data_IF_646236377491
#
_entry.id   IF_646236377491
#
_cell.length_a   1.000
_cell.length_b   1.000
_cell.length_c   1.000
_cell.angle_alpha   90.00
_cell.angle_beta   90.00
_cell.angle_gamma   90.00
#
_symmetry.space_group_name_H-M   'P 1'
#
loop_
_entity.id
_entity.type
_entity.pdbx_description
1 polymer ?
#
# COMPACT_ATOMS: atom_id res chain seq x y z
N UNK A 1 13.13 -44.21 0.24
CA UNK A 1 12.04 -43.28 -0.11
C UNK A 1 12.10 -42.73 -1.34
N UNK A 2 11.03 -43.27 -2.16
CA UNK A 2 11.09 -42.53 -3.10
C UNK A 2 10.91 -40.89 -3.32
N UNK A 3 11.49 -40.31 -4.02
CA UNK A 3 11.68 -38.75 -4.24
C UNK A 3 9.58 -38.71 -5.06
N UNK A 4 9.48 -39.40 -5.85
CA UNK A 4 8.16 -39.07 -6.27
C UNK A 4 7.12 -39.26 -5.70
N UNK A 5 6.98 -40.12 -4.74
CA UNK A 5 5.95 -40.40 -3.67
C UNK A 5 5.73 -38.71 -2.41
N UNK A 6 7.31 -38.07 -2.75
CA UNK A 6 7.14 -36.99 -1.60
C UNK A 6 6.25 -35.74 -1.82
N UNK A 7 6.54 -35.87 -3.80
CA UNK A 7 5.55 -34.50 -4.11
C UNK A 7 4.33 -34.97 -4.08
N UNK A 8 3.80 -36.09 -4.92
CA UNK A 8 2.56 -36.61 -4.79
C UNK A 8 1.68 -36.57 -3.76
N UNK A 9 1.71 -36.91 -2.80
CA UNK A 9 0.96 -36.38 -1.65
C UNK A 9 1.00 -35.14 -1.15
N UNK A 10 1.67 -33.94 -1.92
CA UNK A 10 1.34 -32.63 -1.63
C UNK A 10 0.80 -32.16 -2.70
N UNK A 11 0.81 -32.49 -3.72
CA UNK A 11 0.00 -32.38 -4.94
C UNK A 11 -1.85 -32.76 -4.63
N UNK A 12 -1.59 -33.45 -3.94
CA UNK A 12 -3.12 -34.11 -3.41
C UNK A 12 -3.39 -33.28 -2.34
N UNK A 13 -3.03 -33.30 -1.86
CA UNK A 13 -3.08 -32.41 -0.79
C UNK A 13 -3.84 -30.68 -1.16
N UNK A 14 -2.89 -30.09 -2.31
CA UNK A 14 -3.06 -29.19 -2.82
C UNK A 14 -4.09 -28.55 -3.48
N UNK A 15 -4.59 -30.13 -4.37
CA UNK A 15 -5.72 -29.99 -5.36
C UNK A 15 -6.92 -29.81 -4.36
N UNK A 16 -7.10 -30.63 -3.02
CA UNK A 16 -8.09 -30.47 -2.57
C UNK A 16 -8.54 -29.22 -1.91
N UNK A 17 -7.06 -28.56 -1.39
CA UNK A 17 -7.37 -27.26 -0.42
C UNK A 17 -7.63 -26.04 -1.33
N UNK A 18 -7.31 -26.44 -2.48
CA UNK A 18 -8.14 -25.27 -3.48
C UNK A 18 -9.72 -25.37 -3.79
N UNK A 19 -9.99 -26.63 -4.14
CA UNK A 19 -11.76 -27.05 -4.16
C UNK A 19 -12.14 -26.65 -2.77
N UNK A 20 -11.73 -26.67 -2.01
CA UNK A 20 -12.43 -26.45 -0.37
C UNK A 20 -12.40 -24.75 -0.60
N UNK A 21 -11.11 -24.11 -0.76
CA UNK A 21 -10.85 -22.45 -0.98
C UNK A 21 -11.95 -21.84 -1.86
N UNK A 22 -11.81 -22.75 -3.22
CA UNK A 22 -12.87 -22.10 -3.94
C UNK A 22 -14.19 -22.39 -3.79
N UNK A 23 -14.77 -22.66 -2.70
CA UNK A 23 -16.39 -23.53 -2.59
C UNK A 23 -16.93 -24.42 -2.84
N UNK A 24 -15.64 -25.34 -4.28
CA UNK A 24 -16.54 -26.09 -4.77
C UNK A 24 -16.58 -27.49 -4.06
N UNK A 25 -15.87 -27.64 -2.79
CA UNK A 25 -16.07 -28.91 -1.70
C UNK A 25 -15.85 -28.17 -0.76
N UNK A 26 -17.53 -28.81 -0.14
CA UNK A 26 -18.36 -27.82 0.85
C UNK A 26 -18.50 -28.38 2.36
N UNK A 27 -18.42 -27.75 3.43
CA UNK A 27 -18.66 -28.59 5.05
C UNK A 27 -19.28 -29.50 4.56
N UNK A 28 -18.62 -31.13 5.45
CA UNK A 28 -19.81 -32.28 5.63
C UNK A 28 -19.70 -33.00 3.91
N UNK A 29 -19.09 -32.33 3.29
CA UNK A 29 -18.92 -33.20 1.68
C UNK A 29 -17.94 -34.34 2.51
N UNK A 30 -18.35 -35.81 1.32
CA UNK A 30 -17.58 -36.30 1.70
C UNK A 30 -16.21 -36.54 0.80
N UNK A 31 -14.93 -36.64 0.72
CA UNK A 31 -13.65 -37.14 0.54
C UNK A 31 -13.73 -38.75 -0.51
N UNK A 32 -13.25 -38.92 -1.44
CA UNK A 32 -12.98 -40.32 -1.98
C UNK A 32 -12.04 -41.12 -0.74
N UNK A 33 -12.63 -42.59 -0.65
CA UNK A 33 -11.80 -43.06 0.22
C UNK A 33 -10.25 -43.14 -0.04
N UNK A 34 -9.58 -43.62 0.88
CA UNK A 34 -7.60 -43.52 0.58
C UNK A 34 -7.24 -44.61 -0.72
N UNK A 35 -8.26 -45.55 -0.66
CA UNK A 35 -8.20 -46.37 -1.59
C UNK A 35 -8.97 -45.88 -3.10
N UNK A 36 -9.62 -45.18 -3.41
CA UNK A 36 -10.25 -44.59 -4.28
C UNK A 36 -9.44 -43.54 -4.92
N UNK A 37 -9.15 -42.53 -4.31
CA UNK A 37 -8.38 -41.51 -4.41
C UNK A 37 -6.76 -41.56 -4.99
N UNK A 38 -6.40 -42.75 -4.46
CA UNK A 38 -5.27 -43.37 -4.80
C UNK A 38 -5.50 -43.99 -5.99
N UNK A 39 -6.24 -44.34 -6.72
CA UNK A 39 -6.55 -45.57 -8.02
C UNK A 39 -7.30 -43.59 -8.61
N UNK A 40 -7.89 -43.00 -8.02
CA UNK A 40 -7.70 -41.78 -9.34
C UNK A 40 -6.57 -40.95 -9.64
N UNK A 41 -5.65 -40.67 -8.18
CA UNK A 41 -4.40 -40.19 -8.60
C UNK A 41 -2.54 -41.00 -8.86
N UNK A 42 -3.84 -42.31 -9.38
CA UNK A 42 -2.76 -42.92 -9.81
C UNK A 42 -1.57 -43.41 -9.11
N UNK A 43 -1.41 -43.68 -7.68
CA UNK A 43 -0.13 -43.42 -6.53
C UNK A 43 -0.87 -44.62 -5.34
N UNK A 44 0.20 -44.37 -4.54
CA UNK A 44 0.14 -45.70 -3.20
C UNK A 44 -0.74 -45.13 -2.04
N UNK A 45 -1.81 -45.87 -1.72
CA UNK A 45 -2.61 -45.67 -0.81
C UNK A 45 -1.83 -44.64 0.81
N UNK A 46 -1.07 -45.41 0.87
CA UNK A 46 0.18 -44.89 2.06
C UNK A 46 0.22 -43.01 1.48
N UNK A 47 0.18 -42.65 0.19
CA UNK A 47 0.35 -41.19 -0.15
C UNK A 47 -0.74 -40.58 -0.25
N UNK A 48 -1.89 -41.12 -0.39
CA UNK A 48 -2.86 -40.55 -0.07
C UNK A 48 -3.54 -40.61 1.51
N UNK A 49 -3.31 -41.64 2.12
CA UNK A 49 -2.94 -41.32 3.29
C UNK A 49 -1.87 -39.97 4.53
N UNK A 50 -1.37 -39.94 3.49
CA UNK A 50 -0.37 -38.86 4.09
C UNK A 50 -1.10 -37.56 3.64
N UNK A 51 -1.45 -37.70 2.47
CA UNK A 51 -2.54 -36.15 1.83
C UNK A 51 -3.43 -35.65 3.09
N UNK A 52 -3.96 -36.86 3.08
CA UNK A 52 -5.17 -36.53 4.07
C UNK A 52 -4.56 -36.56 5.45
N UNK A 53 -3.88 -36.96 6.21
CA UNK A 53 -3.53 -36.60 7.83
C UNK A 53 -2.55 -35.48 7.47
N UNK A 54 -2.38 -34.45 6.41
CA UNK A 54 -1.99 -33.54 6.33
C UNK A 54 -3.00 -32.07 6.27
N UNK A 55 -3.81 -32.45 5.60
CA UNK A 55 -5.30 -31.85 5.38
C UNK A 55 -6.35 -32.02 6.96
N UNK A 56 -5.74 -33.06 7.37
CA UNK A 56 -6.84 -33.37 8.92
C UNK A 56 -5.84 -32.59 10.14
N UNK A 57 -4.72 -32.25 10.19
CA UNK A 57 -3.57 -31.55 11.27
C UNK A 57 -4.12 -29.98 10.69
N UNK A 58 -4.32 -29.81 9.50
CA UNK A 58 -4.76 -28.21 8.92
C UNK A 58 -6.22 -28.21 9.25
N UNK A 59 -6.90 -28.71 9.47
CA UNK A 59 -8.29 -28.71 9.99
C UNK A 59 -9.41 -28.77 9.07
N UNK A 60 -8.46 -28.97 7.48
CA UNK A 60 -9.55 -29.17 6.04
C UNK A 60 -10.80 -29.82 6.43
N UNK A 61 -10.56 -31.15 6.65
CA UNK A 61 -10.97 -32.45 6.81
C UNK A 61 -11.13 -33.17 8.11
N UNK A 62 -11.81 -34.43 8.53
CA UNK A 62 -12.09 -35.28 9.63
C UNK A 62 -12.39 -36.47 9.17
N UNK A 63 -11.86 -37.63 10.03
CA UNK A 63 -12.65 -38.95 9.60
C UNK A 63 -13.61 -38.95 10.65
N UNK A 64 -14.53 -39.21 10.52
CA UNK A 64 -15.94 -39.85 11.22
C UNK A 64 -15.83 -41.52 11.16
N UNK A 65 -15.71 -41.40 12.19
CA UNK A 65 -15.73 -43.16 12.98
C UNK A 65 -17.38 -44.12 12.11
N UNK A 66 -16.65 -45.19 10.83
CA UNK A 66 -17.47 -45.59 9.92
C UNK A 66 -18.40 -44.95 8.85
N UNK A 67 -17.60 -43.57 8.70
CA UNK A 67 -18.69 -42.65 7.56
C UNK A 67 -17.08 -42.02 6.73
N UNK A 68 -16.01 -42.11 6.73
CA UNK A 68 -15.02 -41.95 5.30
C UNK A 68 -14.37 -40.49 5.74
N UNK A 69 -14.10 -40.07 5.56
CA UNK A 69 -13.18 -38.11 5.74
C UNK A 69 -13.85 -37.60 5.12
N UNK A 70 -14.43 -36.11 6.04
CA UNK A 70 -15.67 -35.37 5.47
C UNK A 70 -14.80 -33.99 5.61
N UNK A 71 -14.45 -32.96 4.68
CA UNK A 71 -15.11 -31.69 4.48
C UNK A 71 -15.12 -31.05 5.88
N UNK A 72 -14.38 -30.57 7.07
CA UNK A 72 -14.90 -29.79 8.01
C UNK A 72 -15.16 -28.66 7.99
N UNK A 73 -16.01 -27.86 9.09
CA UNK A 73 -16.11 -26.29 9.43
C UNK A 73 -15.27 -26.03 10.69
N UNK A 74 -14.11 -26.19 10.80
CA UNK A 74 -13.22 -25.99 12.04
C UNK A 74 -12.30 -24.83 12.31
N UNK A 75 -12.84 -23.83 12.11
CA UNK A 75 -11.75 -22.53 12.54
C UNK A 75 -11.62 -20.74 11.59
N UNK A 76 -12.46 -20.44 11.12
CA UNK A 76 -12.99 -19.54 10.84
C UNK A 76 -13.75 -18.67 11.78
N UNK A 77 -13.62 -18.79 12.78
CA UNK A 77 -14.38 -18.22 14.17
C UNK A 77 -13.04 -17.94 15.42
N UNK A 78 -12.95 -16.76 15.95
CA UNK A 78 -11.36 -16.10 16.49
C UNK A 78 -11.33 -16.54 17.23
N UNK A 79 -9.84 -17.43 16.87
CA UNK A 79 -8.50 -17.68 17.82
C UNK A 79 -8.11 -16.54 18.79
N UNK A 80 -8.17 -16.64 19.58
CA UNK A 80 -7.32 -15.58 21.03
C UNK A 80 -5.92 -14.87 20.19
N UNK A 81 -6.59 -13.57 20.42
CA UNK A 81 -6.43 -12.51 19.34
C UNK A 81 -4.20 -12.41 19.61
N UNK A 82 -3.99 -13.67 20.75
CA UNK A 82 -2.44 -13.61 20.67
C UNK A 82 -1.72 -14.67 20.14
N UNK A 83 -2.78 -16.05 19.70
CA UNK A 83 -1.85 -17.02 18.74
C UNK A 83 -2.20 -16.70 17.54
N UNK A 84 -3.12 -15.97 16.60
CA UNK A 84 -3.20 -15.36 15.76
C UNK A 84 -2.21 -14.66 15.44
N UNK A 85 -1.73 -13.72 15.89
CA UNK A 85 -0.74 -12.84 16.12
C UNK A 85 0.39 -13.48 15.87
N UNK A 86 0.88 -14.34 17.11
CA UNK A 86 2.01 -15.44 16.44
C UNK A 86 1.81 -16.24 15.58
N UNK A 87 1.26 -17.18 14.96
CA UNK A 87 1.55 -17.44 13.81
C UNK A 87 1.10 -16.90 12.80
N UNK A 88 0.68 -15.29 12.44
CA UNK A 88 1.05 -14.32 11.60
C UNK A 88 2.48 -14.25 11.29
N UNK A 89 3.24 -13.71 12.54
CA UNK A 89 4.40 -12.97 12.54
C UNK A 89 5.47 -14.30 12.63
N UNK A 90 4.99 -15.52 12.69
CA UNK A 90 6.28 -16.57 12.37
C UNK A 90 5.73 -17.17 10.69
N UNK A 91 5.32 -16.80 9.96
CA UNK A 91 4.76 -16.44 8.27
C UNK A 91 5.45 -15.33 8.11
N UNK A 92 5.02 -14.17 8.32
CA UNK A 92 6.39 -13.06 8.13
C UNK A 92 7.50 -13.37 8.41
N UNK A 93 8.10 -13.75 9.88
CA UNK A 93 9.52 -13.82 10.14
C UNK A 93 10.00 -15.32 8.50
N UNK A 94 9.22 -16.12 8.54
CA UNK A 94 9.47 -17.04 7.32
C UNK A 94 9.82 -16.73 6.16
N UNK A 95 9.03 -15.53 5.81
CA UNK A 95 8.70 -14.60 4.84
C UNK A 95 9.91 -13.87 4.11
N UNK A 96 10.55 -13.32 5.52
CA UNK A 96 11.50 -12.50 5.77
C UNK A 96 13.11 -12.93 5.41
N UNK A 97 13.25 -14.83 6.21
CA UNK A 97 13.88 -15.28 6.02
C UNK A 97 14.15 -15.72 4.71
N UNK A 98 13.35 -15.94 4.06
CA UNK A 98 13.22 -16.38 2.24
C UNK A 98 13.70 -15.45 1.41
N UNK A 99 13.10 -14.46 1.90
CA UNK A 99 13.95 -13.45 0.98
C UNK A 99 15.08 -12.70 1.36
N UNK A 100 15.78 -13.08 2.27
CA UNK A 100 17.32 -12.52 2.81
C UNK A 100 18.00 -14.11 2.32
N UNK A 101 17.50 -14.99 2.51
CA UNK A 101 17.82 -16.24 1.47
C UNK A 101 18.39 -15.96 -0.04
N UNK A 102 17.41 -15.38 -0.38
CA UNK A 102 17.12 -15.01 -1.76
C UNK A 102 18.17 -13.70 -2.43
N UNK A 103 18.90 -12.88 -1.19
CA UNK A 103 19.82 -11.82 -1.17
C UNK A 103 18.68 -10.24 -1.19
N UNK A 104 17.48 -10.45 -0.79
CA UNK A 104 17.22 -9.59 -0.41
C UNK A 104 17.34 -8.62 1.24
N UNK A 105 16.90 -7.35 1.43
CA UNK A 105 17.46 -7.08 2.71
C UNK A 105 16.04 -7.09 3.10
N UNK A 106 15.88 -6.61 4.40
CA UNK A 106 14.70 -6.92 5.07
C UNK A 106 13.70 -5.29 4.46
N UNK A 107 14.25 -4.68 4.05
CA UNK A 107 13.39 -3.04 3.98
C UNK A 107 12.69 -3.76 2.36
N UNK A 108 13.21 -4.15 1.33
CA UNK A 108 12.80 -4.81 0.31
C UNK A 108 11.66 -6.41 0.31
N UNK A 109 11.90 -6.84 1.31
CA UNK A 109 10.76 -7.98 1.49
C UNK A 109 9.32 -7.13 2.46
N UNK A 110 9.92 -6.22 2.98
CA UNK A 110 8.89 -5.31 3.76
C UNK A 110 8.10 -4.76 2.21
N UNK A 111 8.75 -4.04 1.49
CA UNK A 111 8.03 -3.31 0.06
C UNK A 111 7.76 -4.31 -0.81
N UNK A 112 8.40 -5.59 -0.78
CA UNK A 112 7.09 -6.81 -1.46
C UNK A 112 5.90 -7.37 -0.68
N UNK A 113 6.31 -7.44 -0.16
CA UNK A 113 4.88 -7.54 1.65
C UNK A 113 3.77 -6.88 0.99
N UNK A 114 3.70 -5.17 1.28
CA UNK A 114 2.90 -4.08 0.57
C UNK A 114 2.72 -3.89 -0.19
N UNK A 115 3.45 -4.49 -1.61
CA UNK A 115 3.10 -4.82 -3.24
C UNK A 115 1.74 -5.66 -2.97
N UNK A 116 2.19 -6.88 -2.46
CA UNK A 116 1.30 -7.81 -2.01
C UNK A 116 -0.43 -7.77 -1.39
N UNK A 117 -0.02 -6.78 -0.61
CA UNK A 117 -1.38 -6.18 0.39
C UNK A 117 -1.93 -5.66 -0.63
N UNK A 118 -1.57 -4.43 -1.33
CA UNK A 118 -1.66 -3.65 -2.22
C UNK A 118 -2.54 -4.31 -3.51
N UNK A 119 -2.08 -5.16 -4.11
CA UNK A 119 -3.14 -5.99 -5.38
C UNK A 119 -4.01 -7.05 -5.01
N UNK A 120 -3.70 -7.21 -3.26
CA UNK A 120 -4.48 -7.84 -2.61
C UNK A 120 -5.91 -7.23 -2.72
N UNK A 121 -5.54 -6.10 -1.84
CA UNK A 121 -7.07 -4.59 -2.08
C UNK A 121 -7.60 -4.08 -3.75
N UNK A 122 -6.25 -4.20 -4.55
CA UNK A 122 -7.01 -4.18 -5.56
C UNK A 122 -7.98 -5.58 -6.41
N UNK A 123 -7.59 -6.72 -6.19
CA UNK A 123 -8.77 -7.82 -6.44
C UNK A 123 -10.25 -7.72 -5.67
N UNK A 124 -9.83 -7.09 -4.57
CA UNK A 124 -11.70 -7.00 -3.76
C UNK A 124 -12.21 -5.80 -4.32
N UNK A 125 -11.55 -5.24 -4.95
CA UNK A 125 -12.40 -3.86 -5.77
C UNK A 125 -12.53 -3.37 -7.64
N UNK A 126 -11.95 -4.63 -8.08
CA UNK A 126 -11.61 -4.52 -9.70
C UNK A 126 -12.86 -4.91 -10.68
N UNK A 127 -14.00 -3.98 -11.21
CA UNK A 127 -14.03 -3.77 -12.26
C UNK A 127 -12.83 -3.67 -13.41
N UNK A 128 -13.04 -4.36 -14.53
CA UNK A 128 -11.59 -4.58 -15.77
C UNK A 128 -11.48 -2.94 -16.17
N UNK A 129 -9.91 -2.78 -15.74
CA UNK A 129 -9.68 -1.50 -16.67
C UNK A 129 -8.63 -2.18 -17.60
N UNK A 130 -8.61 -0.93 -18.98
CA UNK A 130 -7.91 -1.02 -19.99
C UNK A 130 -6.98 -0.83 -20.32
N UNK A 131 -6.20 -0.79 -21.43
CA UNK A 131 -4.92 -0.19 -21.82
C UNK A 131 -4.87 0.82 -22.33
N UNK A 132 -3.79 1.69 -22.47
CA UNK A 132 -4.45 3.14 -23.11
C UNK A 132 -4.52 2.66 -24.39
N UNK A 133 -5.58 2.73 -25.22
CA UNK A 133 -5.65 2.97 -26.49
C UNK A 133 -5.46 3.61 -27.31
N UNK A 134 -4.51 3.46 -28.32
CA UNK A 134 -4.98 4.66 -29.40
C UNK A 134 -6.33 4.19 -30.07
N UNK A 135 -6.83 5.80 -29.46
CA UNK A 135 -8.04 5.53 -30.30
C UNK A 135 -8.91 5.06 -31.15
N UNK A 136 -10.35 4.81 -30.90
CA UNK A 136 -11.43 4.91 -31.73
C UNK A 136 -12.99 5.18 -30.96
N UNK A 137 -13.34 6.78 -30.67
CA UNK A 137 -14.21 7.35 -30.38
C UNK A 137 -13.93 8.48 -29.48
N UNK A 138 -15.03 9.24 -29.35
CA UNK A 138 -15.13 10.75 -28.44
C UNK A 138 -15.01 10.82 -27.43
N UNK A 139 -13.91 9.52 -26.70
CA UNK A 139 -14.34 9.43 -25.18
C UNK A 139 -12.47 9.90 -24.98
N UNK A 140 -11.99 10.90 -23.81
CA UNK A 140 -11.15 11.40 -23.18
C UNK A 140 -9.81 10.20 -23.15
N UNK A 141 -8.99 10.88 -23.44
CA UNK A 141 -7.58 9.36 -23.25
C UNK A 141 -7.18 9.67 -21.71
N UNK A 142 -7.72 8.16 -21.37
CA UNK A 142 -7.21 8.29 -19.80
C UNK A 142 -6.09 8.04 -19.14
N UNK A 143 -5.49 8.48 -18.43
CA UNK A 143 -3.75 8.98 -17.89
C UNK A 143 -3.99 8.20 -16.40
N UNK A 144 -3.23 7.26 -15.78
CA UNK A 144 -3.16 6.24 -14.93
C UNK A 144 -2.11 7.42 -13.80
N UNK A 145 -2.91 7.08 -12.95
CA UNK A 145 -1.98 7.70 -11.72
C UNK A 145 -1.95 6.87 -10.74
N UNK A 146 -0.92 6.28 -9.75
CA UNK A 146 -0.45 5.85 -8.49
C UNK A 146 0.45 6.41 -7.67
N UNK A 147 -0.21 6.56 -6.60
CA UNK A 147 0.92 7.26 -6.07
C UNK A 147 0.19 7.49 -4.58
N UNK A 148 1.02 8.06 -3.78
CA UNK A 148 0.79 8.69 -2.43
C UNK A 148 -0.51 10.15 -2.92
N UNK A 149 -1.64 9.94 -1.53
CA UNK A 149 -2.11 11.25 -1.66
C UNK A 149 -1.51 12.07 -1.43
N UNK A 150 -2.61 13.42 -2.17
CA UNK A 150 -2.47 14.91 -1.80
C UNK A 150 -3.38 15.53 -2.38
N UNK A 151 -3.98 16.28 -1.80
CA UNK A 151 -4.81 17.50 -2.23
C UNK A 151 -4.26 17.81 -3.32
N UNK A 152 -3.42 18.37 -3.49
CA UNK A 152 -3.39 19.12 -4.82
C UNK A 152 -3.22 18.32 -6.26
N UNK A 153 -3.31 16.75 -6.01
CA UNK A 153 -3.76 15.94 -7.31
C UNK A 153 -5.00 15.70 -7.41
N UNK A 154 -5.75 15.97 -6.19
CA UNK A 154 -7.28 16.32 -6.57
C UNK A 154 -7.31 17.44 -7.12
N UNK A 155 -7.13 18.70 -6.92
CA UNK A 155 -7.15 19.74 -7.75
C UNK A 155 -6.70 19.51 -9.14
N UNK A 156 -5.46 19.12 -8.98
CA UNK A 156 -5.12 18.61 -10.59
C UNK A 156 -5.96 18.02 -11.64
N UNK A 157 -6.48 16.63 -11.22
CA UNK A 157 -7.49 15.80 -11.74
C UNK A 157 -8.37 17.12 -12.14
N UNK A 158 -9.65 17.77 -11.07
CA UNK A 158 -10.36 18.74 -11.36
C UNK A 158 -9.71 19.21 -12.49
N UNK A 159 -8.77 20.30 -12.36
CA UNK A 159 -8.41 21.30 -13.60
C UNK A 159 -8.24 20.28 -14.98
N UNK A 160 -7.67 19.49 -14.76
CA UNK A 160 -7.08 18.61 -16.52
C UNK A 160 -8.91 18.42 -16.72
N UNK A 161 -10.06 18.24 -15.82
CA UNK A 161 -11.08 18.08 -16.44
C UNK A 161 -12.22 19.34 -16.96
N UNK A 162 -11.57 20.26 -16.72
CA UNK A 162 -12.31 21.99 -16.73
C UNK A 162 -11.24 21.62 -18.01
N UNK A 163 -9.65 22.21 -18.24
CA UNK A 163 -9.21 23.09 -19.01
C UNK A 163 -8.74 21.89 -20.33
N UNK A 164 -8.87 20.58 -20.29
CA UNK A 164 -8.46 19.63 -21.12
C UNK A 164 -9.54 18.56 -20.96
N UNK A 165 -10.83 18.44 -21.58
CA UNK A 165 -11.77 17.48 -21.61
C UNK A 165 -11.49 16.46 -22.64
N UNK A 166 -10.19 16.60 -23.75
CA UNK A 166 -9.68 15.19 -24.34
C UNK A 166 -8.98 14.08 -23.28
N UNK A 167 -8.73 15.13 -21.85
CA UNK A 167 -8.15 13.84 -21.39
C UNK A 167 -8.52 13.84 -19.71
N UNK A 168 -8.39 12.72 -19.31
CA UNK A 168 -9.48 12.87 -17.88
C UNK A 168 -7.89 11.56 -17.26
N UNK A 169 -8.14 12.18 -15.87
CA UNK A 169 -6.66 11.46 -14.69
C UNK A 169 -7.76 10.49 -13.62
N UNK A 170 -7.39 9.03 -14.19
CA UNK A 170 -7.75 8.14 -13.07
C UNK A 170 -6.53 7.37 -11.73
N UNK A 171 -7.21 8.43 -10.57
CA UNK A 171 -5.93 7.91 -9.71
C UNK A 171 -6.70 6.71 -8.55
N UNK A 172 -5.57 6.54 -8.81
CA UNK A 172 -5.63 5.35 -7.25
C UNK A 172 -4.51 5.93 -6.57
N UNK A 173 -4.37 5.28 -5.19
CA UNK A 173 -3.76 5.72 -4.04
C UNK A 173 -3.37 4.55 -2.90
N UNK A 174 -2.52 4.05 -3.55
CA UNK A 174 -1.30 3.25 -3.26
C UNK A 174 -0.10 3.60 -2.11
N UNK A 175 0.35 4.92 -1.99
CA UNK A 175 1.32 5.19 -1.38
C UNK A 175 2.31 5.21 -2.79
N UNK A 176 3.33 5.87 -1.75
CA UNK A 176 4.94 6.87 -3.07
C UNK A 176 5.52 5.19 -3.87
N UNK A 177 5.89 4.52 -3.16
CA UNK A 177 6.67 3.59 -3.39
C UNK A 177 6.00 2.39 -4.49
N UNK A 178 4.47 2.17 -3.69
CA UNK A 178 3.71 1.50 -4.85
C UNK A 178 2.90 2.24 -6.16
N UNK A 179 3.35 3.03 -6.10
CA UNK A 179 3.55 4.28 -7.30
C UNK A 179 4.58 4.34 -8.53
N UNK A 180 5.73 4.52 -8.05
CA UNK A 180 6.72 4.24 -8.51
C UNK A 180 6.72 2.46 -8.78
N UNK A 181 6.44 1.61 -8.29
CA UNK A 181 6.31 0.16 -8.56
C UNK A 181 5.30 -0.06 -9.74
N UNK A 182 4.39 0.57 -9.49
CA UNK A 182 3.15 0.39 -10.66
C UNK A 182 4.21 0.90 -12.02
N UNK A 183 4.44 2.56 -12.06
CA UNK A 183 5.64 2.57 -13.17
C UNK A 183 6.40 1.26 -13.81
N UNK A 184 7.04 1.04 -12.74
CA UNK A 184 7.95 0.00 -13.11
C UNK A 184 7.29 -1.33 -13.75
N UNK A 185 6.15 -1.58 -13.67
CA UNK A 185 4.62 -2.73 -13.96
C UNK A 185 4.32 -2.14 -15.59
N UNK A 186 4.56 -0.26 -15.56
CA UNK A 186 3.18 -0.39 -16.73
C UNK A 186 2.03 -0.05 -16.11
N UNK A 187 1.63 -0.22 -15.16
CA UNK A 187 0.50 -0.31 -14.26
C UNK A 187 -0.12 0.85 -14.54
N UNK A 188 0.78 2.03 -14.40
CA UNK A 188 0.43 3.53 -13.99
C UNK A 188 1.29 4.13 -15.16
N UNK A 189 0.64 5.44 -15.80
CA UNK A 189 1.65 5.88 -16.40
C UNK A 189 2.29 7.39 -15.92
N UNK A 190 1.66 7.93 -14.65
CA UNK A 190 2.35 8.54 -13.52
C UNK A 190 2.63 8.10 -12.17
N UNK A 191 3.58 8.66 -11.64
CA UNK A 191 3.57 8.37 -9.99
C UNK A 191 3.45 9.63 -9.22
N UNK A 192 2.73 9.47 -8.29
CA UNK A 192 2.89 10.80 -7.35
C UNK A 192 3.69 10.35 -5.85
N UNK A 193 4.96 10.60 -6.09
CA UNK A 193 5.74 10.29 -4.54
C UNK A 193 6.78 11.57 -3.96
N UNK A 194 6.64 11.17 -2.97
CA UNK A 194 7.75 11.97 -1.61
C UNK A 194 8.09 11.19 -0.89
N UNK A 195 9.27 10.20 -1.03
CA UNK A 195 10.04 9.59 -0.83
C UNK A 195 11.40 10.40 -0.21
N UNK A 196 11.93 10.12 0.91
CA UNK A 196 13.18 10.79 1.59
C UNK A 196 13.96 10.03 2.18
N UNK A 197 14.72 9.85 1.17
CA UNK A 197 15.96 9.24 1.39
C UNK A 197 17.10 9.18 2.93
N UNK A 198 17.39 8.54 3.68
CA UNK A 198 18.10 9.09 4.80
C UNK A 198 20.03 9.23 4.64
N UNK A 199 20.29 8.27 3.51
CA UNK A 199 21.61 8.43 3.12
C UNK A 199 22.25 9.63 2.69
N UNK A 200 20.90 10.25 1.53
CA UNK A 200 21.89 11.12 0.71
C UNK A 200 21.02 12.71 1.02
N UNK A 201 19.88 12.42 1.74
CA UNK A 201 19.00 13.83 2.30
C UNK A 201 18.23 14.46 1.59
N UNK A 202 18.18 12.93 0.31
CA UNK A 202 17.24 14.17 -1.38
C UNK A 202 15.98 13.21 -1.41
N UNK A 203 14.87 14.01 -1.62
CA UNK A 203 13.52 13.03 -1.85
C UNK A 203 13.24 12.80 -3.74
N UNK A 204 13.09 11.51 -3.51
CA UNK A 204 12.23 10.96 -4.67
C UNK A 204 13.50 10.43 -5.76
N UNK A 205 14.15 10.97 -6.15
CA UNK A 205 15.45 10.59 -7.44
C UNK A 205 16.02 9.41 -7.10
N UNK A 206 16.68 8.70 -5.69
CA UNK A 206 17.38 7.73 -5.56
C UNK A 206 16.45 6.83 -5.54
N UNK A 207 15.48 6.67 -5.04
CA UNK A 207 14.31 5.71 -5.52
C UNK A 207 14.05 5.68 -7.50
N UNK A 208 13.53 6.50 -7.66
CA UNK A 208 13.51 6.54 -8.93
C UNK A 208 14.73 5.87 -9.91
N UNK A 209 15.62 6.17 -9.74
CA UNK A 209 16.50 5.40 -9.81
C UNK A 209 16.89 3.87 -9.53
N UNK A 210 16.55 3.51 -8.38
CA UNK A 210 16.44 2.28 -7.59
C UNK A 210 15.57 1.44 -8.37
N UNK A 211 14.03 1.94 -8.49
CA UNK A 211 12.76 1.03 -9.19
C UNK A 211 12.99 1.29 -10.63
N UNK A 212 13.65 1.99 -11.22
CA UNK A 212 13.11 2.64 -12.73
C UNK A 212 14.64 2.04 -13.76
N UNK A 213 15.86 0.41 -13.12
CA UNK A 213 16.76 1.11 -13.55
C UNK A 213 17.06 0.75 -15.59
N UNK A 214 17.75 1.69 -15.41
CA UNK A 214 17.56 1.69 -17.12
C UNK A 214 16.52 2.46 -18.33
N UNK A 215 15.35 3.02 -17.26
CA UNK A 215 14.01 3.61 -17.83
C UNK A 215 14.25 5.69 -17.80
N UNK A 216 14.49 6.30 -19.02
CA UNK A 216 14.35 7.12 -18.62
C UNK A 216 12.79 7.79 -18.14
N UNK A 217 13.23 9.06 -16.88
CA UNK A 217 12.20 9.00 -16.65
C UNK A 217 12.25 10.42 -15.95
N UNK A 218 10.78 11.37 -16.29
CA UNK A 218 11.16 12.94 -15.77
C UNK A 218 10.65 13.01 -14.24
N UNK A 219 10.70 13.77 -13.56
CA UNK A 219 10.15 14.04 -12.18
C UNK A 219 9.90 15.45 -12.21
N UNK A 220 8.86 15.70 -12.47
CA UNK A 220 8.25 17.40 -12.13
C UNK A 220 7.55 17.40 -10.96
N UNK A 221 8.04 18.42 -10.11
CA UNK A 221 8.14 19.30 -8.84
C UNK A 221 6.68 19.32 -9.41
N UNK A 222 5.37 18.64 -8.23
CA UNK A 222 4.03 19.10 -8.20
C UNK A 222 3.88 20.47 -6.61
N UNK A 223 4.36 19.96 -5.83
CA UNK A 223 4.61 21.11 -4.37
C UNK A 223 5.51 20.83 -3.68
N UNK A 224 6.01 21.76 -2.81
CA UNK A 224 6.53 21.36 -1.42
C UNK A 224 5.35 21.42 -0.24
N UNK A 225 5.38 20.51 0.68
CA UNK A 225 4.20 20.51 1.82
C UNK A 225 4.76 20.58 2.92
N UNK A 226 3.84 20.93 4.16
CA UNK A 226 4.60 21.30 5.42
C UNK A 226 3.87 20.20 5.94
N UNK A 227 4.35 19.20 6.73
CA UNK A 227 3.97 17.99 7.16
C UNK A 227 4.98 18.39 8.42
N UNK A 228 3.70 17.75 9.69
CA UNK A 228 3.62 18.17 10.62
C UNK A 228 2.72 17.29 11.76
N UNK A 229 2.20 17.86 13.02
CA UNK A 229 1.56 17.31 14.21
C UNK A 229 0.10 18.05 13.83
N UNK A 230 -1.07 17.69 13.35
CA UNK A 230 -1.87 18.17 13.45
C UNK A 230 -2.75 17.77 14.79
N UNK A 231 -3.75 18.86 15.62
CA UNK A 231 -3.96 19.33 16.70
C UNK A 231 -4.87 19.27 16.82
N UNK A 232 -5.65 19.73 18.09
CA UNK A 232 -6.97 20.45 18.20
C UNK A 232 -6.39 21.97 18.36
N UNK A 233 -7.87 23.16 17.92
CA UNK A 233 -7.48 24.39 17.49
C UNK A 233 -6.34 24.84 19.51
N UNK A 234 -5.43 25.80 18.74
CA UNK A 234 -4.75 26.57 20.15
C UNK A 234 -4.05 25.39 20.80
N UNK A 235 -3.53 24.06 19.88
CA UNK A 235 -2.92 22.85 20.70
C UNK A 235 -2.88 22.82 21.98
N UNK A 236 -4.29 22.58 22.93
CA UNK A 236 -4.32 22.61 24.14
C UNK A 236 -3.77 21.75 24.89
N UNK A 237 -2.89 20.63 24.44
CA UNK A 237 -2.13 19.87 25.37
C UNK A 237 -0.58 20.79 25.02
N UNK A 238 -0.32 21.33 24.19
CA UNK A 238 1.17 22.38 24.23
C UNK A 238 2.20 21.37 23.92
N UNK A 239 1.73 20.64 22.20
CA UNK A 239 2.85 20.02 21.75
C UNK A 239 3.37 20.79 21.29
N UNK A 240 4.88 20.43 21.75
CA UNK A 240 6.00 21.45 20.52
C UNK A 240 7.04 20.78 20.21
N UNK A 241 7.15 19.07 20.20
CA UNK A 241 8.27 17.76 19.27
C UNK A 241 7.46 17.00 19.37
N UNK A 242 8.41 15.84 18.79
CA UNK A 242 7.64 14.55 18.55
C UNK A 242 7.78 13.99 19.86
N UNK A 243 8.65 14.30 20.89
CA UNK A 243 8.96 14.04 21.95
C UNK A 243 7.28 13.83 22.68
N UNK A 244 6.55 14.90 22.86
CA UNK A 244 4.97 14.84 23.47
C UNK A 244 4.67 13.79 22.99
N UNK A 245 4.72 13.56 22.31
CA UNK A 245 3.50 12.18 21.48
C UNK A 245 4.11 11.16 22.52
N UNK A 246 4.57 10.63 23.71
CA UNK A 246 5.45 9.74 24.78
C UNK A 246 4.31 9.95 25.79
N UNK A 247 3.68 11.27 25.65
CA UNK A 247 2.69 11.44 27.21
C UNK A 247 1.30 10.75 26.88
N UNK A 248 0.76 10.16 28.31
CA UNK A 248 -0.23 9.45 28.35
C UNK A 248 -1.28 10.29 27.96
N UNK A 249 -1.67 11.36 27.78
CA UNK A 249 -2.52 12.33 27.46
C UNK A 249 -2.65 12.54 25.60
N UNK A 250 -1.59 12.22 24.99
CA UNK A 250 -1.31 11.92 23.70
C UNK A 250 -2.16 10.56 22.97
N UNK A 251 -3.00 10.91 22.37
CA UNK A 251 -3.67 9.82 21.68
C UNK A 251 -3.18 10.27 20.02
N UNK A 252 -2.70 9.47 19.71
CA UNK A 252 -2.28 9.73 18.67
C UNK A 252 -2.83 8.44 17.14
N UNK A 253 -3.11 9.22 16.14
CA UNK A 253 -3.66 8.89 14.51
C UNK A 253 -2.54 9.35 13.80
N UNK A 254 -2.42 7.84 12.66
CA UNK A 254 -0.68 7.92 12.53
C UNK A 254 -1.40 7.79 10.82
N UNK A 255 -0.79 7.99 9.39
CA UNK A 255 -0.96 7.22 8.01
C UNK A 255 -0.64 6.02 8.14
N UNK A 256 -0.87 5.72 6.89
CA UNK A 256 -0.18 4.15 6.57
C UNK A 256 0.95 3.66 6.62
N UNK A 257 1.55 3.14 6.81
CA UNK A 257 2.87 2.11 6.70
C UNK A 257 3.12 2.05 5.16
N UNK A 258 4.62 2.49 4.89
CA UNK A 258 5.18 2.44 3.85
C UNK A 258 4.86 4.10 3.21
N UNK A 259 3.53 4.94 3.96
CA UNK A 259 3.84 6.32 3.34
C UNK A 259 5.08 6.84 3.30
N UNK A 260 5.36 8.21 2.69
CA UNK A 260 6.61 8.96 2.79
C UNK A 260 6.93 9.68 4.15
N UNK A 261 5.76 9.96 4.17
CA UNK A 261 4.81 10.46 5.95
C UNK A 261 5.13 9.87 7.01
N UNK A 262 4.85 8.39 6.94
CA UNK A 262 5.56 7.69 7.43
C UNK A 262 6.59 7.22 7.55
N UNK A 263 7.45 6.98 6.61
CA UNK A 263 9.46 7.34 6.93
C UNK A 263 9.72 8.11 7.52
N UNK A 264 9.44 9.16 7.14
CA UNK A 264 9.95 10.36 8.05
C UNK A 264 9.64 10.20 9.20
N UNK A 265 8.52 10.44 9.88
CA UNK A 265 8.32 9.85 11.29
C UNK A 265 9.04 9.17 12.00
N UNK A 266 9.58 7.63 11.67
CA UNK A 266 9.93 6.87 11.90
C UNK A 266 11.06 6.55 11.78
N UNK A 267 12.15 7.44 10.79
CA UNK A 267 13.28 8.07 10.75
C UNK A 267 13.48 9.02 11.76
N UNK A 268 12.51 9.96 12.00
CA UNK A 268 12.76 11.30 13.32
C UNK A 268 12.52 10.73 14.34
N UNK A 269 11.64 9.44 15.11
CA UNK A 269 11.45 9.07 15.95
C UNK A 269 13.00 8.36 16.72
N UNK A 270 13.25 7.40 15.44
CA UNK A 270 14.21 6.75 15.92
C UNK A 270 15.83 7.58 16.40
N UNK A 271 16.05 8.99 15.42
CA UNK A 271 17.02 10.04 15.65
C UNK A 271 16.82 10.21 17.07
N UNK A 272 15.77 10.49 17.52
CA UNK A 272 15.36 10.68 18.81
C UNK A 272 15.41 9.73 19.64
N UNK A 273 15.36 8.08 19.57
CA UNK A 273 15.44 7.40 20.77
C UNK A 273 14.48 6.87 21.33
N UNK A 274 12.98 7.35 20.13
CA UNK A 274 11.92 7.38 20.62
C UNK A 274 11.39 5.49 20.45
N UNK A 275 10.44 4.87 20.89
CA UNK A 275 10.13 3.72 20.39
C UNK A 275 8.55 3.94 19.89
N UNK A 276 8.55 3.61 18.81
CA UNK A 276 6.97 3.65 18.49
C UNK A 276 6.02 2.84 19.46
N UNK A 277 6.48 2.16 19.90
CA UNK A 277 5.66 1.00 21.62
C UNK A 277 5.08 1.60 22.84
N UNK A 278 5.82 3.11 22.36
CA UNK A 278 5.33 4.10 23.82
C UNK A 278 4.40 5.23 23.66
N UNK A 279 4.65 4.98 21.98
CA UNK A 279 3.39 5.79 21.81
C UNK A 279 1.92 5.50 21.47
N UNK A 280 0.60 6.36 22.41
CA UNK A 280 -0.14 6.15 22.20
C UNK A 280 -1.37 5.56 20.99
N UNK A 281 -1.59 4.89 19.92
CA UNK A 281 -2.53 4.74 18.70
C UNK A 281 -1.69 4.93 17.88
N UNK A 282 -0.25 4.69 18.49
CA UNK A 282 0.77 4.64 16.72
C UNK A 282 0.67 3.56 15.76
N UNK A 283 -0.10 3.27 15.94
CA UNK A 283 -0.47 1.65 15.27
C UNK A 283 -1.67 1.65 14.69
N UNK A 284 -2.98 2.90 15.04
CA UNK A 284 -3.75 3.27 14.52
C UNK A 284 -3.51 4.28 13.22
N UNK A 285 -4.08 3.65 12.12
CA UNK A 285 -3.47 4.05 10.60
C UNK A 285 -4.59 4.49 9.66
N UNK A 286 -5.02 5.66 9.61
CA UNK A 286 -5.90 5.86 8.26
C UNK A 286 -5.00 6.48 6.76
N UNK A 287 -5.79 6.58 5.79
CA UNK A 287 -5.52 6.43 4.28
C UNK A 287 -5.45 7.70 3.48
N UNK A 288 -5.79 8.43 4.23
CA UNK A 288 -6.02 10.28 3.80
C UNK A 288 -5.12 11.35 4.92
N UNK A 289 -4.84 12.24 4.49
CA UNK A 289 -4.29 13.51 4.98
C UNK A 289 -5.90 14.04 5.83
N UNK A 290 -6.81 14.20 5.28
CA UNK A 290 -8.49 14.56 5.94
C UNK A 290 -8.81 13.28 6.49
N UNK A 291 -8.69 12.08 6.37
CA UNK A 291 -9.32 11.01 7.71
C UNK A 291 -8.12 11.21 8.86
N UNK A 292 -6.67 12.08 8.76
CA UNK A 292 -6.20 12.53 10.41
C UNK A 292 -7.24 13.62 10.74
N UNK A 293 -7.12 14.45 10.56
CA UNK A 293 -7.45 15.76 10.22
C UNK A 293 -9.28 15.23 11.01
N UNK A 294 -10.49 14.87 10.56
CA UNK A 294 -11.45 14.14 10.73
C UNK A 294 -11.17 13.67 12.28
N UNK A 295 -10.59 12.30 12.39
CA UNK A 295 -10.43 11.89 13.55
C UNK A 295 -9.49 12.88 14.71
N UNK A 296 -9.23 13.49 14.67
CA UNK A 296 -8.58 14.87 15.48
C UNK A 296 -9.81 15.10 15.80
N UNK A 297 -10.49 15.88 14.96
CA UNK A 297 -11.82 16.57 14.83
C UNK A 297 -13.16 16.37 15.71
N UNK A 298 -13.47 14.64 15.75
CA UNK A 298 -13.94 14.17 16.45
C UNK A 298 -13.44 13.84 17.71
N UNK A 299 -12.76 14.04 18.36
CA UNK A 299 -11.66 13.79 19.07
C UNK A 299 -11.24 12.06 20.24
N UNK A 300 -11.45 10.93 18.34
CA UNK A 300 -11.23 10.06 18.38
C UNK A 300 -9.72 9.72 18.33
N UNK A 301 -8.96 10.55 18.30
CA UNK A 301 -7.47 10.97 18.45
C UNK A 301 -7.19 12.50 19.15
N UNK A 302 -6.23 12.94 19.96
CA UNK A 302 -5.58 14.06 20.37
C UNK A 302 -4.89 14.45 19.35
N UNK A 303 -3.96 14.36 18.78
CA UNK A 303 -2.91 14.68 17.43
C UNK A 303 -2.69 13.66 16.80
N UNK A 304 -2.93 13.88 15.09
CA UNK A 304 -2.37 13.09 14.45
C UNK A 304 -0.89 13.56 13.47
N UNK A 305 -0.66 12.66 12.78
CA UNK A 305 0.36 13.09 11.28
C UNK A 305 -0.19 13.21 9.90
N UNK A 306 -0.20 14.63 9.48
CA UNK A 306 -0.29 15.17 8.02
C UNK A 306 0.21 16.16 7.67
N UNK A 307 -0.79 17.01 7.00
CA UNK A 307 -0.10 17.99 6.13
C UNK A 307 -1.06 19.40 6.47
N UNK A 308 -0.10 20.23 7.03
CA UNK A 308 -1.21 21.28 6.76
C UNK A 308 -2.21 21.81 6.33
N UNK A 309 -2.19 21.72 4.84
CA UNK A 309 -3.31 21.60 4.25
C UNK A 309 -5.01 21.08 4.79
N UNK A 310 -4.22 20.05 5.05
CA UNK A 310 -5.80 18.87 6.00
C UNK A 310 -6.13 19.75 7.43
N UNK A 311 -5.17 20.39 8.21
CA UNK A 311 -5.60 20.80 9.65
C UNK A 311 -6.50 22.27 9.09
N UNK A 312 -5.92 23.31 8.11
CA UNK A 312 -6.56 23.51 7.43
C UNK A 312 -8.00 23.35 7.54
N UNK A 313 -8.50 22.61 6.76
CA UNK A 313 -9.31 21.98 5.84
C UNK A 313 -10.90 22.14 7.31
N UNK A 314 -10.02 22.05 8.68
CA UNK A 314 -11.11 21.17 9.78
C UNK A 314 -10.85 22.41 10.60
N UNK A 315 -10.02 23.58 10.08
CA UNK A 315 -9.75 24.49 11.49
C UNK A 315 -8.93 24.13 12.28
N UNK A 316 -7.96 23.13 12.28
CA UNK A 316 -7.67 22.48 13.06
C UNK A 316 -6.04 23.45 13.30
N UNK A 317 -4.94 22.94 14.79
CA UNK A 317 -4.19 23.27 15.06
C UNK A 317 -2.89 22.53 14.17
N UNK A 318 -2.09 23.37 14.06
CA UNK A 318 -1.00 22.41 13.35
C UNK A 318 0.66 23.26 14.04
N UNK A 319 1.44 21.82 14.23
CA UNK A 319 2.82 22.25 14.67
C UNK A 319 4.01 21.42 13.43
N UNK A 320 4.37 22.54 12.87
CA UNK A 320 5.33 22.02 11.60
C UNK A 320 6.12 21.26 12.07
N UNK A 321 6.70 20.20 11.24
CA UNK A 321 7.96 19.32 11.50
C UNK A 321 8.62 19.24 10.40
N UNK A 322 8.20 19.22 9.48
CA UNK A 322 9.38 19.09 7.85
C UNK A 322 8.61 19.79 6.50
N UNK A 323 9.32 19.93 5.98
CA UNK A 323 8.76 20.07 4.52
C UNK A 323 9.18 19.49 3.88
N UNK A 324 7.84 18.56 2.91
CA UNK A 324 8.55 17.67 2.20
C UNK A 324 8.34 18.01 0.67
N UNK A 325 9.13 17.45 -0.11
CA UNK A 325 9.01 17.55 -1.93
C UNK A 325 8.04 16.46 -1.94
N UNK A 326 7.22 17.03 -3.59
CA UNK A 326 6.06 15.90 -3.55
C UNK A 326 6.38 16.31 -5.34
N UNK A 327 6.67 15.16 -5.93
CA UNK A 327 6.90 15.10 -7.27
C UNK A 327 5.99 13.96 -8.45
N UNK A 328 5.68 14.41 -9.45
CA UNK A 328 5.34 13.72 -10.03
C UNK A 328 5.68 13.04 -11.69
N UNK A 329 6.15 11.58 -11.06
CA UNK A 329 7.31 10.58 -12.12
C UNK A 329 6.62 10.37 -13.31
N UNK A 330 6.90 10.60 -14.18
CA UNK A 330 6.51 10.10 -15.85
C UNK A 330 7.87 9.29 -16.57
N UNK A 331 7.39 8.31 -17.08
CA UNK A 331 8.15 7.71 -17.97
C UNK A 331 8.17 8.36 -19.65
N UNK A 332 9.88 8.36 -19.85
CA UNK A 332 9.89 9.65 -21.23
C UNK A 332 8.78 8.92 -22.15
N UNK A 333 8.32 7.93 -22.28
CA UNK A 333 7.83 7.13 -23.29
C UNK A 333 6.39 8.38 -23.10
N UNK A 334 5.70 8.11 -22.03
CA UNK A 334 4.29 8.65 -21.24
C UNK A 334 4.63 10.30 -21.60
N UNK A 335 5.92 10.93 -21.49
CA UNK A 335 5.62 12.50 -21.03
C UNK A 335 5.35 13.25 -22.38
N UNK A 336 5.96 12.76 -23.81
CA UNK A 336 5.72 13.48 -24.95
C UNK A 336 4.41 13.01 -25.49
N UNK A 337 2.86 12.72 -24.71
CA UNK A 337 1.88 12.88 -25.22
C UNK A 337 1.25 13.90 -24.75
N UNK A 338 0.21 14.24 -25.42
CA UNK A 338 -0.90 15.64 -25.38
C UNK A 338 -1.47 15.45 -23.98
N UNK A 339 -1.65 14.72 -24.10
CA UNK A 339 -2.31 14.30 -22.35
C UNK A 339 -0.89 15.02 -21.36
N UNK A 340 -0.37 14.26 -20.89
CA UNK A 340 0.72 14.03 -20.17
C UNK A 340 1.35 15.88 -20.45
N UNK A 341 1.26 16.24 -21.74
CA UNK A 341 1.83 17.72 -22.21
C UNK A 341 0.69 19.13 -21.25
N UNK A 342 -0.67 18.21 -21.68
CA UNK A 342 -1.66 19.27 -21.01
C UNK A 342 -1.67 19.20 -19.43
N UNK A 343 -1.33 18.29 -18.96
CA UNK A 343 -1.06 18.44 -17.21
C UNK A 343 -0.22 19.06 -16.86
N UNK A 344 1.20 18.82 -17.62
CA UNK A 344 2.20 19.56 -17.22
C UNK A 344 2.26 21.24 -17.28
N UNK A 345 1.39 21.60 -18.71
CA UNK A 345 0.88 23.25 -18.68
C UNK A 345 -0.09 23.39 -17.53
N UNK A 346 -0.96 22.84 -17.24
CA UNK A 346 -2.18 23.25 -15.78
C UNK A 346 -1.31 23.57 -14.75
N UNK A 347 0.04 22.20 -14.20
CA UNK A 347 0.68 22.47 -13.53
C UNK A 347 1.63 23.58 -13.17
N UNK A 348 1.99 24.15 -14.53
CA UNK A 348 3.22 25.82 -14.53
C UNK A 348 2.23 26.59 -14.40
N UNK A 349 0.80 26.75 -14.32
CA UNK A 349 0.37 28.25 -14.52
C UNK A 349 -0.44 28.48 -13.26
N UNK A 350 -0.52 30.03 -13.31
CA UNK A 350 -0.33 30.54 -12.09
C UNK A 350 -1.42 30.47 -11.51
N UNK A 351 -2.65 29.80 -11.61
CA UNK A 351 -4.08 29.68 -11.79
C UNK A 351 -4.25 28.01 -10.64
N UNK A 352 -3.19 27.34 -10.91
CA UNK A 352 -2.99 26.26 -9.97
C UNK A 352 -2.40 26.24 -9.01
N UNK A 353 -1.06 26.98 -8.54
CA UNK A 353 -0.53 27.54 -8.11
C UNK A 353 -0.97 28.07 -7.13
N UNK A 354 -1.92 29.12 -7.58
CA UNK A 354 -2.76 30.06 -6.67
C UNK A 354 -3.86 29.15 -5.88
N UNK A 355 -4.48 28.48 -6.19
CA UNK A 355 -5.73 27.04 -6.12
C UNK A 355 -5.15 26.58 -5.36
N UNK A 356 -3.38 26.09 -5.32
CA UNK A 356 -2.77 24.96 -3.98
C UNK A 356 -2.27 25.85 -3.07
N UNK A 357 -1.71 27.44 -3.05
CA UNK A 357 -1.27 28.29 -2.36
C UNK A 357 -2.62 28.17 -1.52
N UNK A 358 -3.95 28.45 -1.89
CA UNK A 358 -5.02 28.69 -0.83
C UNK A 358 -5.27 27.82 -0.02
N UNK A 359 -5.07 26.19 -0.81
CA UNK A 359 -5.18 25.29 0.74
C UNK A 359 -4.15 25.51 2.11
N UNK A 360 -2.90 26.80 1.75
CA UNK A 360 -2.42 26.64 3.01
C UNK A 360 -1.26 25.48 3.04
N UNK A 361 0.01 25.83 3.34
CA UNK A 361 1.03 25.02 3.78
C UNK A 361 1.83 24.29 2.73
N UNK A 362 1.26 24.76 1.41
CA UNK A 362 2.25 24.76 0.27
C UNK A 362 2.78 25.11 -0.26
N UNK A 363 4.07 25.41 -0.51
CA UNK A 363 4.91 26.29 -1.53
C UNK A 363 5.47 25.78 -2.51
N UNK A 364 4.78 26.72 -3.96
CA UNK A 364 4.99 26.63 -5.74
C UNK A 364 6.33 27.09 -6.33
N UNK A 365 7.35 27.62 -5.28
CA UNK A 365 7.68 28.08 -6.21
C UNK A 365 9.24 27.58 -7.02
N UNK A 366 9.21 26.27 -6.50
CA UNK A 366 9.29 24.79 -7.72
C UNK A 366 8.05 23.77 -8.50
N UNK A 367 7.03 24.67 -8.58
CA UNK A 367 6.38 23.88 -9.12
C UNK A 367 6.57 24.10 -10.34
N UNK A 368 6.05 23.28 -11.16
CA UNK A 368 6.35 22.62 -12.49
C UNK A 368 8.09 22.29 -13.12
N UNK A 369 9.06 22.41 -12.39
CA UNK A 369 10.50 22.44 -12.62
C UNK A 369 10.43 20.47 -12.76
N UNK A 370 11.21 20.58 -14.14
CA UNK A 370 11.59 19.23 -14.42
C UNK A 370 12.61 18.78 -14.10
N UNK A 371 12.86 17.19 -13.49
CA UNK A 371 14.15 16.88 -13.55
C UNK A 371 14.11 15.60 -13.98
N UNK A 372 15.08 15.42 -14.98
CA UNK A 372 15.42 14.21 -15.74
C UNK A 372 16.42 13.02 -15.05
N UNK A 373 16.09 11.63 -14.86
CA UNK A 373 16.33 10.64 -14.44
C UNK A 373 16.47 9.73 -15.35
N UNK A 374 18.27 9.06 -15.48
CA UNK A 374 18.70 8.25 -16.32
C UNK A 374 19.07 6.83 -15.74
#
# INVERSE_FOLDING_TARGET
MNKNETFLYQEIAEALRRRIASGELKPDDKLPSVREMARQSNCTPGTVSKAYAKLSQEGLVAGQRGGGTRVTFGGLEPLHPTWQWASLVNRAERFLLEAINSGNTPVQAEAALSVAISRWRELQTSHPKGKIGEGRGDSPATIRFSGSHDLSVDLLARMLSEEAPAAQLSVDFVGSLGGLMALAQNEADIAGTHLWDEATDAYNLPFIRRLLPGRRAIAVTLVHRSMGLITPPDNPQDLRSLSDLTRPDARFINRQSGSGTRVCLDAQLKALKISPAVITGYKREVFTHLAVAEAVKNKEATVGLGIHAAAAAYGLGFLPLTQERYDLVFPETGWNTSAAQSLARIIRSDRFKEAVGALGGYDTSQTGQEIWVS
#
